data_IF_067852641777
#
_entry.id   IF_067852641777
#
_cell.length_a   1.000
_cell.length_b   1.000
_cell.length_c   1.000
_cell.angle_alpha   90.00
_cell.angle_beta   90.00
_cell.angle_gamma   90.00
#
_symmetry.space_group_name_H-M   'P 1'
#
loop_
_entity.id
_entity.type
_entity.pdbx_description
1 polymer ?
#
# COMPACT_ATOMS: atom_id res chain seq x y z
N UNK A 1 -8.85 12.90 -31.11
CA UNK A 1 -8.09 12.47 -30.62
C UNK A 1 -7.73 13.03 -28.66
N UNK A 2 -7.43 14.40 -29.08
CA UNK A 2 -7.44 15.36 -27.85
C UNK A 2 -8.68 14.97 -26.82
N UNK A 3 -9.52 14.87 -26.96
CA UNK A 3 -10.85 14.62 -26.15
C UNK A 3 -10.58 13.11 -25.40
N UNK A 4 -9.77 12.40 -26.00
CA UNK A 4 -9.76 10.65 -25.67
C UNK A 4 -8.52 11.32 -24.22
N UNK A 5 -7.38 11.72 -25.10
CA UNK A 5 -5.99 12.08 -23.97
C UNK A 5 -6.37 12.42 -22.79
N UNK A 6 -7.84 14.24 -22.66
CA UNK A 6 -8.43 13.92 -21.64
C UNK A 6 -8.53 13.15 -21.41
N UNK A 7 -9.82 12.88 -21.52
CA UNK A 7 -10.06 11.36 -20.62
C UNK A 7 -9.24 10.78 -20.17
N UNK A 8 -8.54 10.49 -20.72
CA UNK A 8 -7.68 9.50 -19.82
C UNK A 8 -6.72 10.42 -19.05
N UNK A 9 -6.17 11.39 -19.02
CA UNK A 9 -5.79 12.65 -17.66
C UNK A 9 -6.72 12.40 -16.79
N UNK A 10 -7.71 12.61 -17.09
CA UNK A 10 -8.92 12.15 -16.12
C UNK A 10 -8.97 11.28 -14.95
N UNK A 11 -8.59 9.66 -15.96
CA UNK A 11 -8.64 8.29 -15.08
C UNK A 11 -7.18 8.72 -14.52
N UNK A 12 -6.00 9.09 -14.74
CA UNK A 12 -5.01 9.57 -14.82
C UNK A 12 -5.03 10.11 -13.10
N UNK A 13 -5.13 11.04 -12.81
CA UNK A 13 -5.70 11.62 -11.49
C UNK A 13 -6.46 10.66 -10.42
N UNK A 14 -7.66 9.98 -10.87
CA UNK A 14 -8.27 8.69 -10.29
C UNK A 14 -7.43 7.80 -9.72
N UNK A 15 -6.36 7.44 -10.21
CA UNK A 15 -5.19 6.36 -9.93
C UNK A 15 -4.19 7.27 -9.14
N UNK A 16 -3.93 8.74 -9.37
CA UNK A 16 -3.15 9.01 -8.55
C UNK A 16 -3.43 9.18 -7.13
N UNK A 17 -5.20 9.89 -7.06
CA UNK A 17 -5.52 9.77 -5.60
C UNK A 17 -5.59 8.26 -4.64
N UNK A 18 -5.83 7.31 -5.63
CA UNK A 18 -5.70 5.47 -5.01
C UNK A 18 -4.38 5.87 -4.66
N UNK A 19 -3.71 6.02 -5.41
CA UNK A 19 -2.16 5.63 -5.00
C UNK A 19 -1.97 6.75 -3.62
N UNK A 20 -1.91 7.46 -3.63
CA UNK A 20 -1.70 8.79 -2.29
C UNK A 20 -2.55 7.98 -1.31
N UNK A 21 -3.78 8.00 -1.44
CA UNK A 21 -4.54 8.14 -0.23
C UNK A 21 -4.28 6.58 0.19
N UNK A 22 -4.04 5.46 -0.52
CA UNK A 22 -2.88 4.10 -0.05
C UNK A 22 -1.85 4.38 0.95
N UNK A 23 -1.03 5.28 0.39
CA UNK A 23 0.04 4.92 0.81
C UNK A 23 -0.08 6.44 2.50
N UNK A 24 -0.91 7.22 2.69
CA UNK A 24 -1.25 7.82 3.05
C UNK A 24 -1.84 7.09 4.69
N UNK A 25 -2.32 6.27 4.16
CA UNK A 25 -2.76 5.18 5.22
C UNK A 25 -2.42 3.58 5.24
N UNK A 26 -1.68 3.47 4.14
CA UNK A 26 -0.58 2.25 4.81
C UNK A 26 0.77 1.94 5.48
N UNK A 27 1.10 3.84 4.94
CA UNK A 27 2.58 3.76 5.63
C UNK A 27 2.47 4.12 7.57
N UNK A 28 1.46 4.74 7.73
CA UNK A 28 1.34 4.67 9.51
C UNK A 28 0.42 3.03 9.52
N UNK A 29 -0.08 2.46 9.38
CA UNK A 29 -0.59 1.22 9.44
C UNK A 29 0.27 0.21 9.64
N UNK A 30 1.46 0.09 9.00
CA UNK A 30 2.49 -1.05 8.69
C UNK A 30 3.15 -0.39 10.18
N UNK A 31 3.69 0.44 10.51
CA UNK A 31 4.12 0.11 12.20
C UNK A 31 3.53 -0.54 13.54
N UNK A 32 2.09 -0.15 13.99
CA UNK A 32 1.90 -1.17 14.68
C UNK A 32 1.60 -2.75 14.51
N UNK A 33 1.53 -2.67 12.80
CA UNK A 33 1.38 -4.10 12.58
C UNK A 33 2.89 -4.69 12.82
N UNK A 34 4.06 -4.15 12.46
CA UNK A 34 5.21 -4.17 12.55
C UNK A 34 5.37 -4.61 13.85
N UNK A 35 4.86 -3.47 15.05
CA UNK A 35 5.36 -3.65 16.63
C UNK A 35 4.40 -4.73 17.17
N UNK A 36 3.32 -5.02 16.61
CA UNK A 36 2.49 -6.68 17.31
C UNK A 36 2.90 -7.59 16.46
N UNK A 37 3.74 -7.75 15.40
CA UNK A 37 4.46 -8.66 14.83
C UNK A 37 6.11 -8.95 16.03
N UNK A 38 6.39 -8.10 16.43
CA UNK A 38 7.87 -7.90 16.90
C UNK A 38 7.06 -8.50 19.00
N UNK A 39 6.03 -8.07 19.55
CA UNK A 39 5.70 -8.04 20.22
C UNK A 39 6.44 -9.23 21.30
N UNK A 40 6.76 -9.29 22.39
CA UNK A 40 7.03 -10.57 23.28
C UNK A 40 5.23 -11.13 23.47
N UNK A 41 4.35 -10.60 23.80
CA UNK A 41 2.78 -11.26 24.05
C UNK A 41 2.94 -11.93 22.68
N UNK A 42 3.08 -13.59 22.85
CA UNK A 42 2.26 -14.78 21.73
C UNK A 42 1.45 -14.91 21.20
N UNK A 43 0.46 -14.42 21.95
CA UNK A 43 -0.74 -14.16 21.44
C UNK A 43 -0.95 -13.60 20.40
N UNK A 44 -0.63 -11.58 20.75
CA UNK A 44 -0.28 -10.89 19.90
C UNK A 44 0.66 -10.89 18.67
N UNK A 45 1.91 -11.61 18.76
CA UNK A 45 2.74 -11.77 18.14
C UNK A 45 1.82 -12.91 16.85
N UNK A 46 1.50 -14.23 17.69
CA UNK A 46 1.03 -15.01 16.96
C UNK A 46 -0.37 -14.41 15.78
N UNK A 47 -1.03 -14.13 16.32
CA UNK A 47 -2.46 -12.83 15.14
C UNK A 47 -1.64 -12.70 14.43
N UNK A 48 -0.91 -11.52 14.63
CA UNK A 48 -0.31 -10.62 13.86
C UNK A 48 0.38 -11.22 12.36
N UNK A 49 1.20 -12.47 12.82
CA UNK A 49 2.12 -12.93 11.82
C UNK A 49 1.00 -13.87 11.05
N UNK A 50 -0.40 -14.46 11.58
CA UNK A 50 -1.24 -15.22 11.19
C UNK A 50 -1.82 -14.29 9.61
N UNK A 51 -2.75 -12.78 10.42
CA UNK A 51 -2.80 -12.35 9.59
C UNK A 51 -2.03 -11.74 8.30
N UNK A 52 -0.93 -11.37 8.81
CA UNK A 52 0.19 -11.24 7.40
C UNK A 52 0.82 -11.99 6.83
N UNK A 53 0.47 -13.22 7.13
CA UNK A 53 0.82 -14.46 6.27
C UNK A 53 -0.21 -14.86 5.05
N UNK A 54 -1.69 -14.34 5.72
CA UNK A 54 -3.21 -14.58 4.98
C UNK A 54 -3.44 -13.27 3.82
N UNK A 55 -2.72 -12.09 4.33
CA UNK A 55 -2.93 -11.21 3.47
C UNK A 55 -1.60 -11.07 2.23
N UNK A 56 -0.44 -11.51 2.74
CA UNK A 56 1.08 -11.45 1.89
C UNK A 56 0.73 -12.98 1.24
N UNK A 57 0.19 -13.77 1.39
CA UNK A 57 0.42 -15.41 0.81
C UNK A 57 -1.13 -14.82 -0.30
N UNK A 58 -2.36 -14.41 -0.30
CA UNK A 58 -3.29 -14.15 -1.41
C UNK A 58 -3.21 -13.38 -2.51
N UNK A 59 -4.07 -13.33 -3.51
CA UNK A 59 -3.47 -12.03 -4.70
C UNK A 59 -4.57 -10.96 -4.16
N UNK A 60 -3.51 -10.00 -4.34
CA UNK A 60 -4.32 -8.43 -4.04
C UNK A 60 -5.89 -8.51 -5.00
N UNK A 61 -5.62 -8.57 -5.95
CA UNK A 61 -7.08 -9.02 -6.58
C UNK A 61 -7.87 -9.45 -6.04
N UNK A 62 -8.13 -10.56 -5.41
CA UNK A 62 -9.06 -11.28 -4.36
C UNK A 62 -9.32 -10.44 -3.20
N UNK A 63 -8.03 -10.20 -2.89
CA UNK A 63 -8.77 -8.91 -1.35
C UNK A 63 -9.16 -7.88 -1.81
N UNK A 64 -9.31 -6.89 -2.94
CA UNK A 64 -10.06 -6.26 -3.39
C UNK A 64 -11.94 -6.61 -3.36
N UNK A 65 -11.81 -7.63 -4.51
CA UNK A 65 -12.96 -8.77 -4.47
C UNK A 65 -13.76 -8.87 -2.91
N UNK A 66 -13.19 -9.16 -1.92
CA UNK A 66 -13.17 -9.70 -0.30
C UNK A 66 -13.67 -8.66 0.17
N UNK A 67 -13.00 -7.39 0.08
CA UNK A 67 -13.22 -6.08 0.36
C UNK A 67 -14.49 -5.72 0.22
N UNK A 68 -14.58 -5.75 -0.77
CA UNK A 68 -16.33 -5.08 -2.15
C UNK A 68 -17.27 -5.09 -1.52
N UNK A 69 -17.41 -6.92 -1.72
CA UNK A 69 -18.31 -7.85 -2.00
C UNK A 69 -19.03 -8.47 -0.39
N UNK A 70 -18.11 -8.68 0.50
CA UNK A 70 -18.15 -9.33 1.75
C UNK A 70 -19.59 -8.62 2.28
N UNK A 71 -19.21 -7.13 3.00
CA UNK A 71 -20.12 -6.60 3.32
C UNK A 71 -21.71 -6.72 2.85
N UNK A 72 -21.83 -6.71 1.69
CA UNK A 72 -22.84 -6.56 1.32
C UNK A 72 -24.03 -9.02 1.33
N UNK A 73 -22.94 -9.34 1.29
CA UNK A 73 -23.28 -10.75 1.70
C UNK A 73 -23.53 -10.82 3.13
N UNK A 74 -22.82 -10.51 4.10
CA UNK A 74 -23.31 -10.72 5.55
C UNK A 74 -24.55 -9.99 5.68
N UNK A 75 -24.73 -8.56 5.22
CA UNK A 75 -26.06 -7.80 5.24
C UNK A 75 -26.97 -8.65 4.98
N UNK A 76 -27.02 -9.21 3.88
CA UNK A 76 -27.81 -10.52 3.06
C UNK A 76 -28.62 -11.28 4.05
N UNK A 77 -27.80 -12.12 4.49
CA UNK A 77 -27.14 -13.09 5.43
C UNK A 77 -27.93 -12.48 6.61
N UNK A 78 -28.01 -11.39 7.55
CA UNK A 78 -28.25 -10.60 8.41
C UNK A 78 -30.08 -10.75 8.70
N UNK A 79 -30.31 -10.16 6.83
CA UNK A 79 -31.86 -9.73 6.76
C UNK A 79 -32.26 -11.44 6.52
N UNK A 80 -31.52 -11.85 5.99
CA UNK A 80 -32.69 -13.51 5.92
C UNK A 80 -33.02 -13.92 7.26
N UNK A 81 -32.22 -14.21 8.08
CA UNK A 81 -32.14 -14.53 9.38
C UNK A 81 -32.71 -13.49 10.34
N UNK A 82 -33.13 -12.44 10.83
CA UNK A 82 -33.54 -11.72 11.45
C UNK A 82 -34.13 -10.64 11.09
N UNK A 83 -34.30 -10.52 9.48
CA UNK A 83 -35.92 -9.76 9.08
C UNK A 83 -35.18 -7.95 9.46
N UNK A 84 -34.28 -7.94 9.39
CA UNK A 84 -33.93 -6.52 10.12
C UNK A 84 -34.11 -5.94 8.66
N UNK A 85 -34.17 -5.99 7.92
CA UNK A 85 -34.35 -4.83 6.21
C UNK A 85 -33.38 -4.11 5.88
N UNK A 86 -31.90 -4.39 6.74
CA UNK A 86 -30.42 -3.28 6.54
C UNK A 86 -30.54 -3.34 4.88
N UNK A 87 -30.44 -2.17 4.19
CA UNK A 87 -29.26 -1.94 3.23
C UNK A 87 -28.20 -0.81 2.94
N UNK A 88 -26.95 -2.09 2.92
CA UNK A 88 -25.50 -0.97 2.93
C UNK A 88 -25.10 -1.48 2.30
N UNK A 89 -24.20 -0.22 1.11
CA UNK A 89 -22.90 -0.91 -0.07
C UNK A 89 -21.84 -0.44 0.13
N UNK A 90 -20.94 -1.07 0.24
CA UNK A 90 -19.59 -0.27 0.48
C UNK A 90 -19.50 0.56 -0.95
N UNK A 91 -18.97 1.74 -0.80
CA UNK A 91 -18.67 2.37 -2.21
C UNK A 91 -16.99 2.23 -2.94
N UNK A 92 -17.00 1.54 -4.01
CA UNK A 92 -16.09 1.16 -4.66
C UNK A 92 -14.75 1.63 -4.62
N UNK A 93 -15.00 3.03 -4.57
CA UNK A 93 -13.38 3.81 -4.18
C UNK A 93 -12.92 3.89 -2.39
N UNK A 94 -13.77 3.94 -1.78
CA UNK A 94 -14.11 2.82 -0.29
C UNK A 94 -13.34 2.00 -0.07
N UNK A 95 -13.71 1.02 -0.98
CA UNK A 95 -13.28 -0.65 -0.69
C UNK A 95 -12.08 -0.79 -1.23
N UNK A 96 -11.66 0.16 -2.58
CA UNK A 96 -10.16 0.36 -2.89
C UNK A 96 -9.27 0.72 -2.27
N UNK A 97 -9.53 1.71 -1.25
CA UNK A 97 -8.93 2.36 -0.63
C UNK A 97 -8.39 1.29 0.56
N UNK A 98 -9.53 0.80 1.57
CA UNK A 98 -9.23 -0.42 2.06
C UNK A 98 -8.46 -1.57 2.53
N UNK A 99 -8.87 -1.91 0.71
CA UNK A 99 -7.81 -3.34 0.22
C UNK A 99 -6.65 -3.09 0.13
N UNK A 100 -6.20 -2.14 -0.66
CA UNK A 100 -4.99 -1.19 -1.29
C UNK A 100 -3.92 -0.79 0.05
N UNK A 101 -4.78 -0.46 1.48
CA UNK A 101 -4.54 0.33 2.41
C UNK A 101 -4.03 -0.79 3.51
N UNK A 102 -4.84 -1.60 3.85
CA UNK A 102 -4.59 -3.44 4.67
C UNK A 102 -3.09 -3.55 3.86
N UNK A 103 -3.54 -4.33 2.57
CA UNK A 103 -2.59 -4.96 1.59
C UNK A 103 -0.86 -4.36 1.91
N UNK A 104 -0.87 -3.11 1.60
CA UNK A 104 0.43 -2.43 1.47
C UNK A 104 1.06 -2.50 2.98
N UNK A 105 0.03 -2.04 3.73
CA UNK A 105 0.38 -2.05 5.16
C UNK A 105 1.26 -3.50 5.60
N UNK A 106 0.77 -4.10 5.15
CA UNK A 106 1.51 -5.77 5.80
C UNK A 106 2.71 -6.13 5.07
N UNK A 107 3.33 -5.20 4.03
CA UNK A 107 4.44 -5.45 3.27
C UNK A 107 5.17 -4.42 3.88
N UNK A 108 4.66 -3.08 4.08
CA UNK A 108 5.54 -2.13 4.74
C UNK A 108 5.74 -2.51 7.02
N UNK A 109 5.16 -3.29 7.39
CA UNK A 109 5.28 -3.87 8.30
C UNK A 109 6.31 -4.79 8.27
N UNK A 110 6.95 -5.68 7.43
CA UNK A 110 7.59 -6.32 6.83
C UNK A 110 9.25 -5.86 6.85
N UNK A 111 9.19 -4.56 6.13
CA UNK A 111 9.97 -3.88 5.73
C UNK A 111 10.46 -3.19 6.63
N UNK A 112 9.27 -2.26 7.86
CA UNK A 112 9.74 -2.08 9.31
C UNK A 112 10.32 -2.86 10.23
N UNK A 113 9.74 -4.48 10.47
CA UNK A 113 10.50 -4.97 11.38
C UNK A 113 11.86 -5.57 10.36
N UNK A 114 12.28 -5.47 9.42
CA UNK A 114 13.71 -5.76 9.14
C UNK A 114 14.41 -4.95 8.77
N UNK A 115 13.79 -3.60 9.07
CA UNK A 115 14.71 -2.43 9.58
C UNK A 115 15.14 -2.44 10.64
N UNK A 116 14.05 -2.37 11.64
CA UNK A 116 14.68 -2.91 13.26
C UNK A 116 15.43 -3.68 13.77
N UNK A 117 15.01 -5.21 12.61
CA UNK A 117 16.01 -6.25 12.96
C UNK A 117 17.72 -6.15 12.75
N UNK A 118 17.71 -5.68 11.30
CA UNK A 118 19.21 -5.01 11.02
C UNK A 118 20.37 -4.16 12.20
N UNK A 119 19.43 -3.53 12.61
CA UNK A 119 20.37 -2.88 13.58
C UNK A 119 21.35 -3.88 14.59
N UNK A 120 22.98 -3.02 14.47
CA UNK A 120 23.21 -4.33 15.28
C UNK A 120 23.57 -4.38 16.83
N UNK A 121 23.09 -5.29 17.06
CA UNK A 121 23.88 -4.69 18.77
C UNK A 121 24.19 -4.23 19.48
N UNK A 122 25.28 -4.15 19.10
CA UNK A 122 26.46 -3.23 19.56
C UNK A 122 26.14 -1.73 19.59
N UNK A 123 24.78 -0.87 18.58
CA UNK A 123 24.27 0.08 18.96
C UNK A 123 23.92 0.46 20.23
N UNK A 124 22.76 -0.87 20.38
CA UNK A 124 22.22 -0.51 21.58
C UNK A 124 22.77 -0.46 23.22
N UNK A 125 23.73 -1.25 22.71
CA UNK A 125 24.64 -1.65 23.97
C UNK A 125 26.02 -0.15 23.91
N UNK A 126 26.03 0.06 23.01
CA UNK A 126 27.41 1.18 23.31
C UNK A 126 26.34 2.66 23.50
N UNK A 127 25.34 2.63 23.18
CA UNK A 127 24.30 3.76 23.56
C UNK A 127 24.19 3.61 25.27
N UNK A 128 23.63 2.46 25.52
CA UNK A 128 23.74 2.43 27.39
C UNK A 128 24.89 2.47 27.98
N UNK A 129 25.86 2.26 27.81
CA UNK A 129 27.42 2.40 27.91
C UNK A 129 27.76 4.13 28.03
N UNK A 130 27.11 4.61 26.82
CA UNK A 130 26.95 5.88 26.93
C UNK A 130 25.54 7.04 27.42
N UNK A 131 24.89 6.46 28.37
CA UNK A 131 24.49 6.88 29.26
C UNK A 131 22.46 7.13 29.00
N UNK A 132 23.05 6.93 27.47
CA UNK A 132 21.82 7.28 26.69
C UNK A 132 20.10 6.62 27.25
N UNK A 133 18.83 7.34 27.42
CA UNK A 133 17.89 6.32 28.01
C UNK A 133 17.50 5.84 26.95
N UNK A 134 16.61 4.71 27.19
CA UNK A 134 15.98 4.08 25.67
C UNK A 134 15.30 4.65 24.68
N UNK A 135 14.36 5.93 24.88
CA UNK A 135 14.00 7.37 24.62
C UNK A 135 14.74 7.84 23.54
N UNK A 136 16.62 8.18 23.84
CA UNK A 136 17.28 9.03 23.25
C UNK A 136 17.85 7.83 22.42
N UNK A 137 18.30 6.70 22.65
CA UNK A 137 18.83 5.61 21.93
C UNK A 137 17.83 5.71 20.64
N UNK A 138 16.61 5.13 21.03
CA UNK A 138 15.36 4.90 19.38
C UNK A 138 15.44 5.95 18.59
N UNK A 139 15.34 7.31 19.11
CA UNK A 139 14.95 8.77 18.76
C UNK A 139 16.42 9.39 17.81
N UNK A 140 17.56 9.36 18.51
CA UNK A 140 18.78 9.60 18.22
C UNK A 140 19.31 9.01 17.46
N UNK A 141 19.44 7.16 17.72
CA UNK A 141 20.18 6.82 17.38
C UNK A 141 19.88 5.64 16.23
N UNK A 142 19.02 4.68 16.76
CA UNK A 142 18.11 4.11 16.15
C UNK A 142 17.01 4.08 14.92
N UNK A 143 16.41 5.20 15.30
CA UNK A 143 15.14 5.41 14.23
C UNK A 143 16.22 6.31 13.15
N UNK A 144 17.17 7.40 12.81
CA UNK A 144 17.54 7.57 11.50
C UNK A 144 18.25 6.29 10.77
N UNK A 145 19.27 5.43 11.46
CA UNK A 145 19.88 4.00 10.95
C UNK A 145 18.33 3.28 10.34
N UNK A 146 17.35 2.95 10.83
CA UNK A 146 16.15 2.43 10.37
C UNK A 146 15.67 3.24 9.16
N UNK A 147 15.55 4.45 9.41
CA UNK A 147 14.55 4.83 8.80
C UNK A 147 15.58 4.61 7.09
N UNK A 148 17.05 4.66 7.18
CA UNK A 148 17.80 4.51 6.06
C UNK A 148 17.79 3.45 5.07
N UNK A 149 17.54 2.55 6.53
CA UNK A 149 17.57 1.30 5.83
C UNK A 149 16.17 0.35 5.06
N UNK A 150 15.30 1.23 5.49
CA UNK A 150 14.01 0.90 4.66
C UNK A 150 13.57 1.77 3.67
N UNK A 151 13.68 2.91 3.73
CA UNK A 151 13.94 3.61 2.66
C UNK A 151 13.66 3.01 1.01
N UNK A 152 15.18 2.08 1.05
CA UNK A 152 15.40 1.24 -0.29
C UNK A 152 13.67 0.24 -0.96
N UNK A 153 14.12 -0.18 0.30
CA UNK A 153 12.76 -1.19 0.15
C UNK A 153 11.49 -0.63 0.18
N UNK A 154 10.83 -0.14 0.73
CA UNK A 154 9.74 0.94 0.35
C UNK A 154 9.54 1.59 -0.75
N UNK A 155 10.60 2.40 -1.39
CA UNK A 155 10.60 2.40 -2.79
C UNK A 155 10.06 1.54 -3.52
N UNK A 156 10.68 0.52 -3.48
CA UNK A 156 10.42 -0.86 -3.97
C UNK A 156 8.88 -1.22 -4.30
N UNK A 157 8.34 -0.88 -3.15
CA UNK A 157 6.67 -1.21 -2.56
C UNK A 157 6.08 -0.13 -3.57
N UNK A 158 6.56 1.12 -3.15
CA UNK A 158 5.67 2.55 -3.81
C UNK A 158 5.84 2.53 -5.05
N UNK A 159 6.88 2.14 -5.90
CA UNK A 159 6.96 1.79 -7.42
C UNK A 159 6.34 1.29 -7.78
N UNK A 160 5.75 -0.43 -6.97
CA UNK A 160 4.93 -1.31 -7.49
C UNK A 160 3.66 -0.78 -6.86
N UNK A 161 3.09 0.07 -6.40
CA UNK A 161 2.21 0.51 -6.03
C UNK A 161 0.96 1.52 -7.30
N UNK A 162 1.99 1.96 -7.74
CA UNK A 162 1.82 2.87 -9.20
C UNK A 162 1.34 2.05 -9.89
N UNK A 163 1.44 0.74 -10.19
CA UNK A 163 0.78 -0.65 -11.52
C UNK A 163 0.25 -0.51 -10.71
N UNK A 164 -0.10 -1.14 -9.42
CA UNK A 164 -1.59 -2.08 -8.40
C UNK A 164 -2.25 -1.20 -8.86
N UNK A 165 -2.62 0.66 -9.01
CA UNK A 165 -3.61 1.06 -8.60
C UNK A 165 -4.47 0.69 -10.12
N UNK A 166 -4.13 0.07 -10.88
CA UNK A 166 -4.92 -0.52 -11.75
C UNK A 166 -5.73 -1.69 -11.43
N UNK A 167 -5.17 -2.37 -10.86
CA UNK A 167 -5.91 -3.78 -10.09
C UNK A 167 -8.06 -3.09 -9.30
N UNK A 168 -7.67 -1.78 -8.88
CA UNK A 168 -9.09 -1.30 -8.59
C UNK A 168 -10.24 -1.22 -9.91
N UNK A 169 -9.47 -1.52 -10.96
CA UNK A 169 -11.09 -1.90 -12.10
C UNK A 169 -11.60 -2.58 -11.94
N UNK A 170 -11.15 -3.86 -11.12
CA UNK A 170 -11.54 -5.32 -11.54
C UNK A 170 -12.73 -5.20 -10.26
N UNK A 171 -12.97 -4.38 -9.20
CA UNK A 171 -14.16 -4.16 -8.75
C UNK A 171 -15.02 -2.74 -9.41
N UNK A 172 -14.74 -2.21 -10.72
CA UNK A 172 -15.22 -1.38 -11.68
C UNK A 172 -14.98 0.22 -10.82
N UNK A 173 -13.85 0.44 -10.35
CA UNK A 173 -13.48 1.58 -9.85
C UNK A 173 -12.70 2.38 -11.67
N UNK A 174 -13.30 3.50 -11.82
CA UNK A 174 -13.30 4.43 -13.30
C UNK A 174 -11.94 4.72 -12.82
N UNK A 175 -10.59 4.11 -13.23
CA UNK A 175 -9.19 4.88 -12.97
C UNK A 175 -8.69 4.73 -14.74
N UNK A 176 -7.68 5.12 -14.82
CA UNK A 176 -7.07 4.90 -16.23
C UNK A 176 -7.27 3.77 -16.95
N UNK A 177 -6.86 2.81 -16.51
CA UNK A 177 -6.72 1.41 -17.51
C UNK A 177 -8.44 1.30 -17.30
N UNK A 178 -8.99 1.31 -16.70
CA UNK A 178 -10.38 1.23 -16.90
C UNK A 178 -10.80 1.93 -17.78
N UNK A 179 -10.54 3.53 -18.23
CA UNK A 179 -10.90 4.41 -18.67
C UNK A 179 -10.32 4.00 -20.44
N UNK A 180 -9.03 3.58 -20.29
CA UNK A 180 -8.81 3.21 -21.87
C UNK A 180 -9.40 1.65 -21.77
N UNK A 181 -9.86 1.09 -21.14
CA UNK A 181 -10.55 -0.29 -21.49
C UNK A 181 -12.07 0.18 -22.17
N UNK A 182 -12.59 1.30 -21.54
CA UNK A 182 -14.21 1.64 -22.16
C UNK A 182 -13.95 2.33 -23.21
N UNK A 183 -12.08 3.28 -23.40
CA UNK A 183 -12.53 4.15 -24.82
C UNK A 183 -12.44 2.60 -26.07
N UNK A 184 -10.87 2.10 -25.63
CA UNK A 184 -11.28 1.17 -26.47
C UNK A 184 -12.03 0.09 -26.88
N UNK A 185 -12.86 -0.22 -25.97
CA UNK A 185 -14.13 -1.33 -25.85
C UNK A 185 -15.48 -0.14 -27.30
N UNK A 186 -15.25 1.13 -27.09
CA UNK A 186 -16.02 1.82 -27.56
C UNK A 186 -15.50 2.08 -29.24
N UNK A 187 -14.08 2.06 -29.45
CA UNK A 187 -13.69 2.72 -30.75
C UNK A 187 -12.87 1.30 -31.53
N UNK A 188 -13.24 0.34 -30.70
CA UNK A 188 -12.87 -1.21 -31.63
C UNK A 188 -10.94 -0.65 -32.02
N UNK A 189 -10.62 0.10 -30.39
CA UNK A 189 -8.81 0.02 -30.76
C UNK A 189 -8.12 -0.30 -29.87
N UNK A 190 -6.79 -0.80 -30.04
CA UNK A 190 -5.69 -0.91 -28.43
C UNK A 190 -5.30 0.53 -28.33
N UNK A 191 -5.25 1.43 -29.60
CA UNK A 191 -4.97 2.66 -29.46
C UNK A 191 -4.71 2.93 -27.67
N UNK A 192 -6.18 3.09 -26.96
CA UNK A 192 -6.03 4.37 -25.61
C UNK A 192 -5.07 3.04 -24.87
N UNK A 193 -4.87 1.78 -24.99
CA UNK A 193 -4.63 1.08 -24.35
C UNK A 193 -2.63 1.36 -23.57
N UNK A 194 -2.06 1.29 -25.29
CA UNK A 194 -0.96 1.72 -25.40
C UNK A 194 -1.04 3.14 -24.42
N UNK A 195 -1.65 3.90 -24.91
CA UNK A 195 -1.14 5.81 -24.42
C UNK A 195 -1.57 5.24 -22.89
N UNK A 196 -2.22 4.40 -22.31
CA UNK A 196 -2.38 4.42 -20.92
C UNK A 196 -0.83 4.24 -20.28
N UNK A 197 -0.39 2.85 -20.69
CA UNK A 197 0.97 2.69 -20.58
C UNK A 197 1.84 3.85 -20.40
N UNK A 198 1.58 4.43 -21.41
CA UNK A 198 3.14 5.59 -21.53
C UNK A 198 2.56 6.39 -20.06
N UNK A 199 1.19 6.37 -19.55
CA UNK A 199 0.84 7.45 -18.67
C UNK A 199 1.53 6.82 -16.89
N UNK A 200 0.94 5.27 -16.93
CA UNK A 200 1.87 4.87 -16.15
C UNK A 200 3.08 4.47 -16.43
N UNK A 201 4.05 4.42 -17.08
CA UNK A 201 5.85 4.65 -17.31
C UNK A 201 5.47 5.86 -16.83
N UNK A 202 5.08 7.31 -17.14
CA UNK A 202 5.85 8.19 -16.75
C UNK A 202 5.64 8.87 -15.02
N UNK A 203 4.13 8.16 -15.09
CA UNK A 203 4.02 8.36 -13.35
C UNK A 203 5.23 7.45 -12.29
N UNK A 204 5.51 6.11 -12.85
CA UNK A 204 6.04 5.29 -12.39
C UNK A 204 8.28 5.84 -12.50
N UNK A 205 7.77 6.54 -13.77
CA UNK A 205 9.43 7.36 -13.68
C UNK A 205 9.70 8.16 -12.70
N UNK A 206 8.53 9.23 -13.05
CA UNK A 206 8.67 10.30 -11.93
C UNK A 206 8.95 9.75 -10.42
N UNK A 207 8.24 8.67 -9.60
CA UNK A 207 7.92 8.05 -8.58
C UNK A 207 9.62 7.63 -8.15
N UNK A 208 10.24 6.79 -9.15
CA UNK A 208 11.11 6.24 -9.07
C UNK A 208 12.59 6.84 -9.07
N UNK A 209 12.41 7.97 -9.90
CA UNK A 209 13.36 9.51 -9.94
C UNK A 209 13.75 10.22 -8.39
N UNK A 210 12.45 10.48 -7.76
CA UNK A 210 11.96 10.92 -6.78
C UNK A 210 12.70 9.85 -5.24
N UNK A 211 12.42 8.36 -5.13
CA UNK A 211 13.27 7.68 -4.51
C UNK A 211 14.68 7.24 -4.54
N UNK A 212 15.46 7.46 -6.10
CA UNK A 212 16.23 7.47 -6.66
C UNK A 212 17.50 8.62 -6.05
N UNK A 213 16.68 9.97 -5.91
CA UNK A 213 17.15 10.81 -5.50
C UNK A 213 16.71 11.37 -3.89
N UNK A 214 16.04 10.29 -2.92
CA UNK A 214 15.85 10.76 -1.38
C UNK A 214 17.31 9.28 -0.96
N UNK A 215 17.10 8.46 -1.69
CA UNK A 215 18.15 7.45 -1.71
C UNK A 215 19.54 8.09 -1.24
N UNK A 216 20.28 8.86 -2.63
CA UNK A 216 21.36 9.67 -2.75
C UNK A 216 21.41 10.71 -1.00
N UNK A 217 20.40 11.54 -0.75
CA UNK A 217 20.27 12.31 0.22
C UNK A 217 20.84 11.43 1.37
N UNK A 218 20.54 10.42 1.68
CA UNK A 218 20.62 9.47 2.65
C UNK A 218 21.76 8.78 2.77
N UNK A 219 22.88 8.91 1.93
CA UNK A 219 24.25 7.95 1.99
C UNK A 219 25.45 8.74 3.01
N UNK A 220 24.56 9.29 4.11
CA UNK A 220 25.72 9.50 5.44
C UNK A 220 26.60 8.78 5.99
N UNK A 221 26.39 7.65 5.98
CA UNK A 221 26.96 6.22 6.67
C UNK A 221 27.31 5.62 5.52
N UNK A 222 28.89 5.42 5.20
CA UNK A 222 29.51 3.81 4.62
C UNK A 222 30.00 2.87 5.77
#
# INVERSE_FOLDING_TARGET
MIRQISTLFDGCIISLEVFALTLLFSVPLGFPLAAGRMSRNKIVSGSVNAFLLVIRGTPLMLQLILVYFTPGFIIKYLNEVYGLGITARLDRFIAAIIALSVNYACYFAEIYRGGFQSIPQGQYEASKVLGYTEKQTFFRIILPQVIKRIIPPMGNEVITLVKDTALVSVIGVVELLRTAQTISSKYFSTTPIFVAGLFYFVMNWVVSTAFIALEKKLNYYK
#
